data_IF_030474694595
#
_entry.id   IF_030474694595
#
_cell.length_a   1.000
_cell.length_b   1.000
_cell.length_c   1.000
_cell.angle_alpha   90.00
_cell.angle_beta   90.00
_cell.angle_gamma   90.00
#
_symmetry.space_group_name_H-M   'P 1'
#
loop_
_entity.id
_entity.type
_entity.pdbx_description
1 polymer ?
#
# COMPACT_ATOMS: atom_id res chain seq x y z
N UNK A 1 7.78 9.99 -4.78
CA UNK A 1 9.08 11.77 -4.62
C UNK A 1 8.16 11.94 -6.13
N UNK A 2 8.39 12.55 -6.98
CA UNK A 2 8.08 13.76 -8.13
C UNK A 2 9.23 14.20 -8.88
N UNK A 3 9.26 13.73 -10.16
CA UNK A 3 10.99 14.32 -10.95
C UNK A 3 9.98 14.47 -11.79
N UNK A 4 9.66 16.05 -12.20
CA UNK A 4 9.46 16.81 -13.13
C UNK A 4 9.87 18.11 -13.36
N UNK A 5 10.35 18.74 -14.44
CA UNK A 5 11.11 20.26 -14.70
C UNK A 5 9.90 21.01 -15.09
N UNK A 6 8.21 20.69 -14.72
CA UNK A 6 7.65 21.93 -14.52
C UNK A 6 7.08 22.34 -13.47
N UNK A 7 7.87 23.52 -12.83
CA UNK A 7 7.41 23.60 -11.41
C UNK A 7 6.19 23.90 -11.12
N UNK A 8 5.14 24.55 -11.83
CA UNK A 8 3.90 25.04 -11.67
C UNK A 8 2.74 23.07 -11.36
N UNK A 9 3.38 22.64 -11.97
CA UNK A 9 2.88 21.01 -11.87
C UNK A 9 3.23 20.47 -10.89
N UNK A 10 4.75 20.17 -10.68
CA UNK A 10 5.19 19.89 -9.72
C UNK A 10 4.99 20.41 -8.14
N UNK A 11 4.33 21.62 -7.96
CA UNK A 11 4.24 22.36 -6.79
C UNK A 11 2.75 22.24 -6.44
N UNK A 12 1.52 22.37 -7.57
CA UNK A 12 0.15 21.37 -7.50
C UNK A 12 -0.13 20.36 -6.94
N UNK A 13 1.04 19.39 -7.82
CA UNK A 13 0.98 17.46 -7.10
C UNK A 13 1.35 17.67 -5.75
N UNK A 14 2.40 18.40 -4.90
CA UNK A 14 3.02 18.29 -4.14
C UNK A 14 1.77 18.62 -2.85
N UNK A 15 1.40 19.82 -3.45
CA UNK A 15 0.29 20.59 -2.51
C UNK A 15 -0.92 19.70 -2.48
N UNK A 16 -1.32 18.74 -3.17
CA UNK A 16 -2.86 17.94 -3.26
C UNK A 16 -2.27 16.71 -2.49
N UNK A 17 -1.15 16.39 -2.96
CA UNK A 17 -0.21 14.73 -2.28
C UNK A 17 -0.65 14.97 -0.69
N UNK A 18 0.09 16.34 -0.12
CA UNK A 18 0.44 16.61 1.15
C UNK A 18 -0.85 16.79 2.02
N UNK A 19 -2.03 16.86 1.29
CA UNK A 19 -3.12 17.27 1.97
C UNK A 19 -3.95 15.95 1.84
N UNK A 20 -3.56 14.88 0.73
CA UNK A 20 -3.46 13.11 0.75
C UNK A 20 -3.24 12.65 2.31
N UNK A 21 -1.94 13.22 2.91
CA UNK A 21 -1.29 12.61 4.47
C UNK A 21 -0.17 11.96 3.61
N UNK A 22 0.70 12.04 2.16
CA UNK A 22 1.73 11.53 1.70
C UNK A 22 2.70 12.80 1.77
N UNK A 23 4.25 12.13 2.45
CA UNK A 23 4.98 13.30 2.58
C UNK A 23 5.85 12.77 0.75
N UNK A 24 6.23 14.16 0.49
CA UNK A 24 6.09 14.54 -0.74
C UNK A 24 8.01 15.26 -1.45
N UNK A 25 8.72 14.57 -1.98
CA UNK A 25 9.78 15.37 -2.52
C UNK A 25 9.40 15.44 -3.94
N UNK A 26 9.75 16.84 -4.51
CA UNK A 26 10.27 17.51 -5.62
C UNK A 26 11.48 17.32 -6.04
N UNK A 27 11.87 17.10 -7.08
CA UNK A 27 12.76 17.33 -7.99
C UNK A 27 13.17 17.39 -9.55
N UNK A 28 13.66 18.58 -9.42
CA UNK A 28 13.16 18.69 -11.26
C UNK A 28 14.54 18.72 -12.16
N UNK A 29 15.36 17.80 -11.42
CA UNK A 29 16.60 17.57 -12.68
C UNK A 29 16.69 16.24 -12.69
N UNK A 30 16.20 15.14 -13.65
CA UNK A 30 15.87 14.23 -14.02
C UNK A 30 17.20 12.87 -13.51
N UNK A 31 18.36 13.54 -13.94
CA UNK A 31 19.68 12.85 -13.58
C UNK A 31 20.04 12.84 -12.12
N UNK A 32 19.05 14.06 -10.76
CA UNK A 32 19.48 14.22 -9.61
C UNK A 32 18.31 13.64 -9.24
N UNK A 33 16.79 13.14 -9.61
CA UNK A 33 15.74 12.60 -8.97
C UNK A 33 16.55 10.85 -8.97
N UNK A 34 16.78 10.68 -10.08
CA UNK A 34 17.42 9.31 -10.15
C UNK A 34 18.54 8.54 -9.28
N UNK A 35 19.20 9.18 -8.59
CA UNK A 35 20.11 9.20 -7.29
C UNK A 35 19.50 9.79 -6.35
N UNK A 36 18.43 10.22 -6.21
CA UNK A 36 17.56 10.08 -4.94
C UNK A 36 17.05 9.34 -4.60
N UNK A 37 16.58 8.72 -5.55
CA UNK A 37 15.30 7.32 -5.51
C UNK A 37 16.19 6.17 -5.01
N UNK A 38 17.43 5.82 -5.48
CA UNK A 38 18.32 5.07 -5.20
C UNK A 38 18.85 4.92 -3.58
N UNK A 39 19.11 6.65 -3.19
CA UNK A 39 19.71 6.79 -1.84
C UNK A 39 18.32 7.05 -0.63
N UNK A 40 17.06 6.72 -1.00
CA UNK A 40 15.99 6.96 0.09
C UNK A 40 14.86 6.39 -0.43
N UNK A 41 14.49 5.77 0.67
CA UNK A 41 13.30 4.90 0.46
C UNK A 41 12.35 5.80 0.28
N UNK A 42 11.76 5.32 -1.42
CA UNK A 42 10.55 5.71 -1.72
C UNK A 42 9.56 5.05 -2.17
N UNK A 43 8.49 4.73 -1.34
CA UNK A 43 7.33 4.05 -1.63
C UNK A 43 6.30 4.19 -3.09
N UNK A 44 6.68 5.18 -3.89
CA UNK A 44 6.31 5.74 -5.55
C UNK A 44 6.94 6.81 -6.48
N UNK A 45 7.77 6.46 -7.67
CA UNK A 45 7.73 8.09 -8.08
C UNK A 45 6.76 8.09 -9.34
N UNK A 46 6.64 9.49 -9.43
CA UNK A 46 6.03 9.79 -10.50
C UNK A 46 7.33 10.91 -10.98
N UNK A 47 7.14 10.25 -12.50
CA UNK A 47 7.90 10.82 -13.75
C UNK A 47 7.28 11.75 -14.89
N UNK A 48 7.60 12.90 -15.05
CA UNK A 48 7.57 13.33 -16.12
C UNK A 48 7.79 12.61 -17.35
N UNK A 49 7.41 13.06 -18.32
CA UNK A 49 8.08 12.75 -20.15
C UNK A 49 8.98 13.18 -19.96
N UNK A 50 9.47 14.42 -19.91
CA UNK A 50 10.87 15.35 -20.34
C UNK A 50 11.64 15.85 -19.24
N UNK A 51 12.03 15.21 -17.98
CA UNK A 51 12.71 16.47 -17.18
C UNK A 51 14.48 16.39 -17.82
N UNK A 52 14.81 17.64 -17.47
CA UNK A 52 16.03 17.91 -18.07
C UNK A 52 17.08 16.82 -17.95
N UNK A 53 18.16 16.49 -19.03
CA UNK A 53 19.04 15.84 -18.60
C UNK A 53 18.98 14.58 -19.83
N UNK A 54 17.86 13.80 -18.79
CA UNK A 54 17.51 13.05 -19.01
C UNK A 54 15.97 12.33 -19.25
N UNK A 55 15.30 11.98 -20.27
CA UNK A 55 14.08 11.60 -20.39
C UNK A 55 13.53 10.53 -19.36
N UNK A 56 12.38 11.11 -19.10
CA UNK A 56 10.97 10.30 -17.98
C UNK A 56 11.69 8.81 -18.54
N UNK A 57 11.39 8.27 -20.01
CA UNK A 57 11.76 6.94 -20.18
C UNK A 57 12.80 6.46 -19.80
N UNK A 58 14.17 6.63 -20.01
CA UNK A 58 15.42 6.63 -19.28
C UNK A 58 15.46 6.77 -17.83
N UNK A 59 14.83 7.38 -17.19
CA UNK A 59 15.00 7.24 -15.77
C UNK A 59 13.88 6.03 -15.37
N UNK A 60 12.86 5.14 -16.07
CA UNK A 60 11.93 4.36 -15.88
C UNK A 60 13.24 3.32 -15.88
N UNK A 61 13.87 3.07 -17.37
CA UNK A 61 14.82 2.13 -17.46
C UNK A 61 15.93 1.76 -16.35
N UNK A 62 16.59 3.12 -16.23
CA UNK A 62 17.49 3.03 -15.03
C UNK A 62 17.05 2.56 -13.71
N UNK A 63 15.88 3.24 -13.20
CA UNK A 63 15.33 2.48 -12.32
C UNK A 63 15.40 0.70 -12.24
N UNK A 64 14.94 0.03 -13.02
CA UNK A 64 14.51 -1.03 -13.31
C UNK A 64 15.81 -1.79 -13.25
N UNK A 65 16.52 -1.21 -14.12
CA UNK A 65 18.11 -1.56 -14.33
C UNK A 65 18.78 -1.96 -12.40
N UNK A 66 18.33 -1.43 -11.94
CA UNK A 66 18.73 -1.09 -10.23
C UNK A 66 17.86 -2.04 -9.70
N UNK A 67 17.18 -2.73 -9.56
CA UNK A 67 16.57 -2.99 -9.60
C UNK A 67 15.57 -3.00 -8.53
N UNK A 68 15.56 -1.37 -8.75
CA UNK A 68 13.93 -0.71 -7.73
C UNK A 68 13.22 -1.13 -7.92
N UNK A 69 12.31 -1.69 -7.01
CA UNK A 69 10.81 -1.94 -6.79
C UNK A 69 10.00 -0.99 -6.75
N UNK A 70 10.38 0.33 -6.37
CA UNK A 70 9.44 1.54 -6.28
C UNK A 70 8.61 1.38 -7.27
N UNK A 71 6.84 1.62 -7.34
CA UNK A 71 6.06 1.64 -8.57
C UNK A 71 6.42 3.32 -9.25
N UNK A 72 6.92 2.83 -10.53
CA UNK A 72 6.71 4.50 -11.19
C UNK A 72 5.27 4.87 -12.15
N UNK A 73 4.69 6.16 -12.16
CA UNK A 73 3.89 6.55 -12.86
C UNK A 73 4.45 7.43 -13.89
N UNK A 74 4.43 7.16 -14.86
CA UNK A 74 4.85 8.20 -16.05
C UNK A 74 4.25 9.23 -16.39
N UNK A 75 4.30 10.50 -16.46
CA UNK A 75 3.45 11.21 -17.04
C UNK A 75 3.74 12.03 -18.13
N UNK A 76 2.72 11.53 -19.64
CA UNK A 76 3.05 11.76 -20.64
C UNK A 76 2.06 13.36 -20.82
N UNK A 77 3.00 14.16 -21.93
CA UNK A 77 2.33 15.15 -21.92
C UNK A 77 1.01 15.56 -23.46
N UNK A 78 1.08 14.17 -23.78
CA UNK A 78 -0.34 13.87 -24.73
C UNK A 78 -0.79 12.47 -24.34
N UNK A 79 -2.25 12.50 -24.89
CA UNK A 79 -3.05 11.06 -24.72
C UNK A 79 -2.71 10.40 -26.59
N UNK A 80 -1.16 9.75 -26.13
CA UNK A 80 -0.81 9.35 -27.15
C UNK A 80 -0.57 7.56 -26.81
N UNK A 81 -0.94 6.86 -27.51
CA UNK A 81 -1.17 5.49 -27.32
C UNK A 81 0.24 4.69 -27.43
N UNK A 82 1.06 5.13 -28.18
CA UNK A 82 2.60 5.16 -28.53
C UNK A 82 3.46 5.82 -27.50
N UNK A 83 3.08 6.94 -26.53
CA UNK A 83 3.86 7.40 -25.49
C UNK A 83 3.32 6.12 -24.28
N UNK A 84 2.32 6.08 -24.04
CA UNK A 84 2.03 5.05 -23.05
C UNK A 84 2.28 3.65 -23.14
N UNK A 85 2.80 3.22 -24.52
CA UNK A 85 3.28 1.49 -24.65
C UNK A 85 4.53 1.65 -24.33
N UNK A 86 5.31 2.94 -25.12
CA UNK A 86 6.98 2.90 -24.51
C UNK A 86 7.39 3.44 -22.86
N UNK A 87 6.37 4.01 -22.48
CA UNK A 87 6.55 4.16 -21.34
C UNK A 87 6.61 2.79 -20.56
N UNK A 88 5.56 1.97 -20.38
CA UNK A 88 5.53 0.60 -19.99
C UNK A 88 6.36 -0.45 -20.17
N UNK A 89 6.41 -0.37 -21.25
CA UNK A 89 7.94 -0.79 -22.02
C UNK A 89 9.42 -0.93 -21.70
N UNK A 90 9.67 0.71 -21.24
CA UNK A 90 10.53 0.98 -20.56
C UNK A 90 10.78 0.90 -18.67
N UNK A 91 9.55 0.27 -18.32
CA UNK A 91 9.31 -0.27 -16.93
C UNK A 91 8.59 0.45 -15.87
N UNK A 92 7.66 1.69 -16.66
CA UNK A 92 6.82 2.23 -15.95
C UNK A 92 5.73 1.18 -15.43
N UNK A 93 4.64 1.39 -14.39
CA UNK A 93 3.66 0.10 -13.82
C UNK A 93 2.30 1.49 -14.20
N UNK A 94 2.62 2.35 -14.51
CA UNK A 94 1.21 3.25 -15.26
C UNK A 94 1.43 4.23 -15.71
N UNK A 95 0.91 4.30 -16.48
CA UNK A 95 1.19 6.23 -17.66
C UNK A 95 -0.12 6.97 -17.58
N UNK A 96 0.28 8.13 -17.43
CA UNK A 96 -1.32 8.80 -16.99
C UNK A 96 -0.73 10.31 -18.10
N UNK A 97 -1.58 11.01 -19.03
CA UNK A 97 -1.69 11.80 -19.74
C UNK A 97 -1.98 12.97 -18.72
N UNK A 98 -1.25 14.09 -19.05
CA UNK A 98 -1.85 15.63 -18.91
C UNK A 98 -2.30 16.29 -19.93
N UNK A 99 -3.30 17.42 -19.64
CA UNK A 99 -3.98 17.22 -17.78
C UNK A 99 -5.07 16.19 -18.01
N UNK A 100 -4.54 15.65 -16.43
CA UNK A 100 -4.93 14.79 -16.03
C UNK A 100 -6.75 14.68 -15.28
N UNK A 101 -7.41 14.40 -14.57
CA UNK A 101 -8.13 14.66 -13.36
C UNK A 101 -7.30 13.83 -12.08
N UNK A 102 -7.37 14.99 -10.93
CA UNK A 102 -6.68 14.86 -9.80
C UNK A 102 -7.23 13.60 -9.15
N UNK A 103 -8.76 13.45 -9.27
CA UNK A 103 -9.27 12.09 -8.34
C UNK A 103 -8.21 10.90 -8.93
N UNK A 104 -8.27 10.99 -10.53
CA UNK A 104 -7.75 9.78 -11.45
C UNK A 104 -5.99 9.75 -10.98
N UNK A 105 -5.15 10.72 -11.14
CA UNK A 105 -3.92 10.66 -10.25
C UNK A 105 -4.05 9.86 -8.98
N UNK A 106 -4.96 10.48 -8.30
CA UNK A 106 -4.64 9.81 -6.63
C UNK A 106 -5.32 8.31 -6.63
N UNK A 107 -6.25 7.89 -7.63
CA UNK A 107 -6.52 6.64 -7.71
C UNK A 107 -5.95 5.58 -8.03
N UNK A 108 -4.63 6.07 -9.04
CA UNK A 108 -3.54 5.57 -9.50
C UNK A 108 -2.34 5.51 -8.78
N UNK A 109 -2.32 6.24 -7.44
CA UNK A 109 -1.30 6.37 -6.73
C UNK A 109 -1.63 5.14 -5.97
N UNK A 110 -2.94 5.06 -5.29
CA UNK A 110 -3.61 4.49 -4.45
C UNK A 110 -3.23 2.90 -4.51
N UNK A 111 -3.87 2.60 -6.17
CA UNK A 111 -3.60 1.11 -6.93
C UNK A 111 -2.21 0.38 -6.78
N UNK A 112 -1.44 1.67 -7.17
CA UNK A 112 0.29 1.33 -7.34
C UNK A 112 1.03 1.25 -5.99
N UNK A 113 0.37 1.99 -4.45
CA UNK A 113 0.93 1.78 -3.76
C UNK A 113 0.56 0.13 -3.28
N UNK A 114 -0.97 0.12 -3.40
CA UNK A 114 -1.30 -1.19 -2.22
C UNK A 114 -0.42 -2.56 -3.53
N UNK A 115 -0.52 -2.44 -4.70
CA UNK A 115 0.12 -3.36 -5.20
C UNK A 115 1.81 -3.39 -4.92
N UNK A 116 2.19 -2.60 -4.76
CA UNK A 116 3.58 -2.10 -4.95
C UNK A 116 3.83 -2.91 -3.08
N UNK A 117 2.65 -3.37 -2.05
CA UNK A 117 2.87 -3.67 -0.81
C UNK A 117 2.46 -5.39 -1.02
N UNK A 118 2.19 -5.37 -1.88
CA UNK A 118 1.59 -6.99 -2.29
C UNK A 118 2.62 -7.64 -2.96
N UNK A 119 3.46 -7.02 -3.28
CA UNK A 119 4.92 -7.33 -4.39
C UNK A 119 6.28 -7.77 -3.63
N UNK A 120 6.23 -6.67 -2.34
CA UNK A 120 7.59 -6.92 -2.01
C UNK A 120 7.85 -7.86 -0.72
N UNK A 121 8.77 -8.57 -0.60
CA UNK A 121 9.22 -10.23 -0.03
C UNK A 121 9.18 -9.45 1.44
N UNK A 122 9.30 -8.23 2.26
CA UNK A 122 9.47 -7.83 3.74
C UNK A 122 7.49 -7.34 3.61
N UNK A 123 6.81 -7.19 2.82
CA UNK A 123 5.46 -6.94 2.60
C UNK A 123 4.70 -8.75 2.91
N UNK A 124 5.46 -9.86 2.42
CA UNK A 124 4.64 -10.98 2.53
C UNK A 124 4.37 -11.27 3.91
N UNK A 125 5.32 -10.68 4.64
CA UNK A 125 5.25 -11.15 6.63
C UNK A 125 4.61 -9.35 7.16
N UNK A 126 3.51 -9.35 7.43
CA UNK A 126 3.16 -8.69 8.21
C UNK A 126 3.40 -8.78 9.66
N UNK A 127 3.90 -7.64 10.33
CA UNK A 127 4.30 -7.58 11.41
C UNK A 127 3.55 -6.45 12.79
N UNK A 128 2.82 -6.66 13.61
CA UNK A 128 2.13 -6.29 14.21
C UNK A 128 2.12 -6.42 15.68
N UNK A 129 3.15 -5.76 16.82
CA UNK A 129 3.21 -6.02 18.09
C UNK A 129 3.93 -7.63 18.12
N UNK A 130 3.95 -8.70 18.92
CA UNK A 130 4.62 -10.06 18.73
C UNK A 130 3.78 -10.75 17.68
N UNK A 131 3.34 -10.28 16.68
CA UNK A 131 2.22 -11.37 15.50
C UNK A 131 2.77 -11.20 14.54
N UNK A 132 3.53 -11.96 13.79
CA UNK A 132 3.78 -11.88 12.65
C UNK A 132 2.96 -13.08 11.70
N UNK A 133 2.86 -12.30 10.45
CA UNK A 133 1.45 -13.19 9.66
C UNK A 133 2.19 -13.00 8.41
N UNK A 134 2.82 -14.20 7.54
CA UNK A 134 3.62 -14.73 6.09
C UNK A 134 2.25 -14.52 5.13
N UNK A 135 2.54 -14.19 4.40
CA UNK A 135 0.80 -13.72 3.41
C UNK A 135 0.68 -14.88 2.37
N UNK A 136 2.41 -15.46 2.21
CA UNK A 136 2.93 -16.60 0.98
C UNK A 136 2.65 -17.67 1.88
N UNK A 137 3.42 -18.30 2.60
CA UNK A 137 2.74 -19.14 3.21
C UNK A 137 1.66 -19.66 4.14
N UNK A 138 0.91 -18.34 4.25
CA UNK A 138 -0.33 -18.40 5.16
C UNK A 138 0.24 -18.72 6.46
N UNK A 139 1.50 -18.90 6.92
CA UNK A 139 1.81 -18.96 8.34
C UNK A 139 1.56 -18.15 9.30
N UNK A 140 0.94 -17.69 10.66
CA UNK A 140 1.25 -16.94 11.61
C UNK A 140 1.84 -17.59 12.65
N UNK A 141 2.65 -16.91 13.35
CA UNK A 141 3.28 -16.40 14.80
C UNK A 141 3.11 -15.60 15.78
N UNK A 142 3.07 -15.84 16.74
CA UNK A 142 3.22 -14.91 17.94
C UNK A 142 4.09 -15.60 18.57
N UNK A 143 4.78 -14.28 18.60
CA UNK A 143 6.26 -14.45 19.07
C UNK A 143 6.90 -15.84 18.37
N UNK A 144 7.83 -16.92 19.34
CA UNK A 144 8.20 -18.00 18.74
C UNK A 144 7.22 -18.73 18.62
N UNK A 145 5.65 -18.68 18.73
CA UNK A 145 4.68 -19.85 19.02
C UNK A 145 4.07 -19.75 17.70
N UNK A 146 3.94 -20.74 16.53
CA UNK A 146 2.99 -20.88 15.50
C UNK A 146 1.32 -21.39 15.91
N UNK A 147 0.64 -20.05 15.10
CA UNK A 147 -0.43 -20.19 15.37
C UNK A 147 -1.18 -21.38 13.83
N UNK A 148 -2.08 -22.23 14.55
CA UNK A 148 -2.70 -22.34 13.41
C UNK A 148 -4.03 -21.61 13.16
N UNK A 149 -4.04 -20.92 11.52
CA UNK A 149 -5.41 -20.78 11.88
C UNK A 149 -6.53 -21.70 10.31
N UNK A 150 -7.45 -21.24 10.25
CA UNK A 150 -8.57 -21.96 9.22
C UNK A 150 -8.31 -20.89 7.87
N UNK A 151 -8.36 -20.85 6.91
CA UNK A 151 -8.73 -19.53 5.83
C UNK A 151 -9.15 -18.61 6.11
N UNK A 152 -10.28 -18.58 6.86
CA UNK A 152 -11.40 -17.72 6.97
C UNK A 152 -10.46 -16.59 8.19
N UNK A 153 -10.30 -17.40 9.32
CA UNK A 153 -9.50 -16.54 10.50
C UNK A 153 -8.39 -16.24 10.29
N UNK A 154 -7.59 -16.20 8.95
CA UNK A 154 -6.60 -15.73 8.43
C UNK A 154 -6.44 -14.74 7.86
N UNK A 155 -7.82 -14.99 6.48
CA UNK A 155 -7.74 -13.62 5.86
C UNK A 155 -8.69 -12.50 7.05
N UNK A 156 -9.21 -12.81 8.30
CA UNK A 156 -9.61 -11.79 9.14
C UNK A 156 -8.75 -11.21 9.64
N UNK A 157 -7.85 -11.88 10.27
CA UNK A 157 -6.13 -11.74 10.67
C UNK A 157 -5.31 -10.67 9.81
N UNK A 158 -5.63 -10.92 8.81
CA UNK A 158 -5.03 -10.04 7.79
C UNK A 158 -5.02 -8.74 7.41
N UNK A 159 -6.23 -9.11 7.43
CA UNK A 159 -7.25 -8.06 7.39
C UNK A 159 -7.15 -7.12 8.53
N UNK A 160 -7.32 -7.29 9.42
CA UNK A 160 -7.31 -6.47 10.84
C UNK A 160 -5.71 -5.90 11.16
N UNK A 161 -4.56 -6.86 10.99
CA UNK A 161 -2.95 -6.59 10.63
C UNK A 161 -2.88 -5.42 9.87
N UNK A 162 -4.07 -5.48 8.47
CA UNK A 162 -3.28 -4.15 7.96
C UNK A 162 -3.96 -2.66 7.85
N UNK A 163 -4.64 -2.76 8.80
CA UNK A 163 -5.43 -1.84 9.61
C UNK A 163 -4.91 -1.64 11.07
N UNK A 164 -3.56 -1.41 11.26
CA UNK A 164 -3.28 -1.48 12.78
C UNK A 164 -3.73 -0.46 13.39
N UNK A 165 -4.24 -0.13 14.79
CA UNK A 165 -5.11 0.64 14.95
C UNK A 165 -6.23 1.59 14.58
N UNK A 166 -6.31 1.26 13.50
CA UNK A 166 -7.92 1.78 12.98
C UNK A 166 -9.55 0.44 13.51
N UNK A 167 -10.11 1.24 13.72
CA UNK A 167 -11.17 0.98 14.02
C UNK A 167 -11.79 0.48 13.12
N UNK A 168 -12.48 -0.71 12.51
CA UNK A 168 -12.64 -1.28 11.30
C UNK A 168 -14.48 -1.24 11.58
N UNK A 169 -15.37 -1.22 10.66
CA UNK A 169 -16.98 -1.36 11.36
C UNK A 169 -17.16 -2.65 11.14
N UNK A 170 -18.03 -3.69 11.42
CA UNK A 170 -18.86 -4.88 10.94
C UNK A 170 -19.09 -5.12 9.74
N UNK A 171 -19.90 -3.99 9.24
CA UNK A 171 -19.62 -3.80 7.26
C UNK A 171 -18.84 -4.29 6.95
N UNK A 172 -17.70 -3.03 7.00
CA UNK A 172 -16.14 -3.16 6.67
C UNK A 172 -15.33 -5.06 6.69
N UNK A 173 -15.60 -5.48 7.53
CA UNK A 173 -14.93 -6.30 8.00
C UNK A 173 -15.70 -7.58 7.09
N UNK A 174 -17.24 -8.10 7.19
CA UNK A 174 -17.52 -8.47 6.58
C UNK A 174 -17.75 -8.40 5.02
N UNK A 175 -17.81 -6.87 4.41
CA UNK A 175 -17.22 -6.85 3.11
C UNK A 175 -16.10 -7.26 2.47
N UNK A 176 -14.99 -7.17 3.32
CA UNK A 176 -13.82 -7.20 2.79
C UNK A 176 -13.31 -8.70 3.15
N UNK A 177 -13.91 -9.59 3.97
CA UNK A 177 -12.95 -11.42 4.13
C UNK A 177 -14.44 -11.74 3.81
N UNK A 178 -15.39 -11.99 3.78
CA UNK A 178 -16.92 -11.98 3.27
C UNK A 178 -17.35 -12.13 1.83
N UNK A 179 -17.05 -11.29 1.58
CA UNK A 179 -17.47 -10.63 0.00
C UNK A 179 -19.13 -9.80 0.00
N UNK A 180 -19.47 -8.98 -0.28
CA UNK A 180 -20.66 -8.06 -1.14
C UNK A 180 -21.75 -9.51 -1.09
N UNK A 181 -21.46 -10.36 -1.71
CA UNK A 181 -22.69 -11.48 -2.03
C UNK A 181 -22.82 -11.91 -0.36
N UNK A 182 -22.05 -11.95 0.83
CA UNK A 182 -22.31 -12.65 1.87
C UNK A 182 -23.99 -12.50 2.33
N UNK A 183 -24.92 -13.45 1.80
CA UNK A 183 -26.34 -13.35 2.48
C UNK A 183 -26.40 -13.80 4.19
N UNK A 184 -25.44 -14.19 4.85
CA UNK A 184 -25.59 -14.51 6.10
C UNK A 184 -25.70 -12.99 7.51
N UNK A 185 -25.96 -13.73 8.43
CA UNK A 185 -25.92 -13.08 9.73
C UNK A 185 -24.65 -12.28 10.36
N UNK A 186 -24.55 -11.07 10.56
CA UNK A 186 -23.52 -10.35 10.87
C UNK A 186 -22.80 -10.83 12.16
N UNK A 187 -23.44 -12.15 12.91
CA UNK A 187 -22.81 -12.39 13.61
C UNK A 187 -21.74 -13.58 13.67
N UNK A 188 -21.87 -13.80 12.55
CA UNK A 188 -20.13 -15.06 11.90
C UNK A 188 -19.22 -13.85 12.62
N UNK A 189 -18.69 -13.01 12.39
CA UNK A 189 -17.42 -11.85 12.78
C UNK A 189 -17.05 -12.03 14.38
N UNK A 190 -18.10 -12.28 15.18
CA UNK A 190 -18.43 -12.23 16.78
C UNK A 190 -17.85 -13.83 16.97
N UNK A 191 -17.87 -15.04 16.09
CA UNK A 191 -17.63 -16.11 16.35
C UNK A 191 -16.26 -16.41 16.02
N UNK A 192 -15.68 -15.71 14.60
CA UNK A 192 -14.33 -15.69 14.30
C UNK A 192 -13.74 -14.79 14.97
N UNK A 193 -14.25 -13.35 15.34
CA UNK A 193 -12.88 -12.86 16.46
C UNK A 193 -12.86 -13.42 17.75
N UNK A 194 -13.99 -14.46 18.37
CA UNK A 194 -13.56 -15.40 19.33
C UNK A 194 -12.37 -16.19 19.35
N UNK A 195 -12.98 -16.77 17.61
CA UNK A 195 -11.67 -17.83 17.48
C UNK A 195 -10.54 -17.52 17.47
N UNK A 196 -9.97 -16.43 16.76
CA UNK A 196 -8.73 -15.46 16.64
C UNK A 196 -8.19 -15.07 18.02
N UNK A 197 -9.16 -14.48 19.04
CA UNK A 197 -8.83 -14.25 20.61
C UNK A 197 -8.33 -15.76 20.84
N UNK A 198 -9.12 -16.74 21.07
CA UNK A 198 -8.50 -17.89 21.91
C UNK A 198 -7.34 -18.85 20.98
N UNK A 199 -7.23 -18.70 20.24
CA UNK A 199 -5.82 -18.96 19.30
C UNK A 199 -4.37 -17.98 19.72
N UNK A 200 -4.76 -16.44 19.25
CA UNK A 200 -4.16 -15.54 19.80
C UNK A 200 -3.32 -15.13 21.40
N UNK A 201 -4.15 -15.63 22.41
CA UNK A 201 -4.38 -15.34 23.69
C UNK A 201 -4.07 -16.45 24.34
N UNK A 202 -3.55 -17.72 23.54
CA UNK A 202 -3.80 -19.10 24.23
C UNK A 202 -2.74 -19.24 25.26
N UNK A 203 -1.89 -18.53 25.41
CA UNK A 203 -0.83 -18.92 26.21
C UNK A 203 -0.52 -17.47 27.09
N UNK A 204 -1.64 -16.71 28.05
CA UNK A 204 -2.03 -16.05 28.62
C UNK A 204 -1.08 -14.49 28.23
N UNK A 205 -1.21 -14.46 26.67
CA UNK A 205 -0.76 -13.46 26.06
C UNK A 205 -1.72 -12.17 26.12
N UNK A 206 -1.14 -11.12 26.06
CA UNK A 206 -1.94 -9.86 25.64
C UNK A 206 -2.72 -9.83 24.31
N UNK A 207 -4.06 -9.23 24.86
CA UNK A 207 -5.26 -8.84 24.18
C UNK A 207 -4.83 -7.92 22.61
N UNK A 208 -5.16 -8.37 21.39
CA UNK A 208 -4.58 -7.45 20.43
C UNK A 208 -5.65 -7.18 19.70
N UNK A 209 -7.01 -7.89 19.64
CA UNK A 209 -8.41 -7.61 18.75
C UNK A 209 -8.92 -7.09 20.48
N UNK A 210 -9.45 -5.77 19.99
CA UNK A 210 -10.42 -5.24 21.10
C UNK A 210 -11.70 -4.58 20.21
N UNK A 211 -12.65 -4.95 20.93
CA UNK A 211 -14.10 -4.50 20.57
C UNK A 211 -14.98 -2.90 20.83
N UNK A 212 -14.58 -2.02 19.74
CA UNK A 212 -15.29 -0.93 19.89
C UNK A 212 -16.76 -1.15 20.08
N UNK A 213 -16.96 -0.84 20.96
CA UNK A 213 -18.66 -0.93 21.79
C UNK A 213 -19.87 -0.09 20.47
N UNK A 214 -20.76 -0.73 19.98
CA UNK A 214 -21.80 -0.36 18.73
C UNK A 214 -20.84 -0.19 17.30
N UNK A 215 -19.40 -0.02 17.19
CA UNK A 215 -19.27 0.08 16.37
C UNK A 215 -18.50 -1.16 15.29
N UNK A 216 -17.21 -1.91 16.10
CA UNK A 216 -16.71 -2.85 15.34
C UNK A 216 -15.74 -3.41 16.24
N UNK A 217 -14.53 -3.37 15.81
CA UNK A 217 -13.11 -4.28 16.37
C UNK A 217 -11.97 -3.28 15.59
N UNK A 218 -10.62 -3.21 16.65
CA UNK A 218 -9.79 -2.53 15.92
C UNK A 218 -8.55 -3.80 16.84
N UNK A 219 -7.39 -3.73 16.09
CA UNK A 219 -6.50 -4.65 16.49
C UNK A 219 -5.05 -3.50 16.92
N UNK A 220 -4.68 -3.60 17.80
CA UNK A 220 -3.43 -2.99 18.37
C UNK A 220 -3.04 -3.54 20.07
N UNK A 221 -1.79 -3.29 20.65
CA UNK A 221 -1.50 -3.44 21.73
C UNK A 221 -1.91 -2.32 23.15
N UNK A 222 -2.34 -3.05 24.43
CA UNK A 222 -3.29 -2.14 25.28
C UNK A 222 -1.87 -1.10 25.40
N UNK A 223 -1.59 0.01 25.66
CA UNK A 223 -1.29 0.73 26.31
C UNK A 223 -0.46 1.91 25.63
N UNK A 224 -0.34 1.93 24.22
CA UNK A 224 -0.19 2.56 23.70
C UNK A 224 -0.92 3.83 23.11
N UNK A 225 -1.22 5.11 24.02
CA UNK A 225 -1.50 6.79 23.47
C UNK A 225 -0.40 7.11 23.58
#
# INVERSE_FOLDING_TARGET
MIIADQPELAESLQIELNREGFQVSVISDGIRGLLAVQRVATDLVVVGWSPPRISGLEICQRLRASQGEAPIILLTEQDNVNERIAGLEAGANDCLSLPCDREELLARIHANLLRNQSSRPESAVLRCADVQLNRRTREVFRGDRFIRLTAKEFDLLEYLMCHYFQVLTRSQILENVWGYEYMGSSNIIEVYIRYLRRKLEANSEIRLVHTVRSVGYIFREEGTF
#
